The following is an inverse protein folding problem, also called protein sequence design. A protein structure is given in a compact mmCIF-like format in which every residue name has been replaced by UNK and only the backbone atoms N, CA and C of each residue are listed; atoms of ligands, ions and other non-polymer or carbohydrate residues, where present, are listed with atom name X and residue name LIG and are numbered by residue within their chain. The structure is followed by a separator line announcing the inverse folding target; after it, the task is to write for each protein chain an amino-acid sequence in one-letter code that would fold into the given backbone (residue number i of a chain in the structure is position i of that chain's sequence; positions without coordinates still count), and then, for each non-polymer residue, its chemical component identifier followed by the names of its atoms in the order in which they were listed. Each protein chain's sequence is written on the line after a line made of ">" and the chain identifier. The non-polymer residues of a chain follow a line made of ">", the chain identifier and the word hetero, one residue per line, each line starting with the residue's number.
data_IF_342473965224
#
_entry.id   IF_342473965224
#
_cell.length_a   1.000
_cell.length_b   1.000
_cell.length_c   1.000
_cell.angle_alpha   90.00
_cell.angle_beta   90.00
_cell.angle_gamma   90.00
#
_symmetry.space_group_name_H-M   'P 1'
#
loop_
_entity.id
_entity.type
_entity.pdbx_description
1 polymer ?
#
# COMPACT_ATOMS: atom_id res chain seq x y z
N UNK A 1 -24.76 -8.84 -0.42
CA UNK A 1 -24.17 -7.48 -0.86
C UNK A 1 -22.81 -8.05 -0.03
N UNK A 2 -22.70 -7.56 1.07
CA UNK A 2 -21.87 -7.19 1.79
C UNK A 2 -21.75 -8.89 2.23
N UNK A 3 -22.19 -9.76 2.87
CA UNK A 3 -22.20 -10.95 2.79
C UNK A 3 -21.09 -12.10 2.05
N UNK A 4 -21.30 -11.60 0.79
CA UNK A 4 -20.80 -12.12 -0.09
C UNK A 4 -19.20 -11.47 -0.69
N UNK A 5 -18.75 -10.42 0.41
CA UNK A 5 -17.27 -10.06 0.22
C UNK A 5 -16.35 -10.52 1.20
N UNK A 6 -17.47 -11.37 2.83
CA UNK A 6 -16.28 -11.73 3.61
C UNK A 6 -15.83 -13.36 3.04
N UNK A 7 -14.07 -12.97 2.59
CA UNK A 7 -13.52 -14.39 2.49
C UNK A 7 -13.11 -15.43 3.74
N UNK A 8 -13.48 -16.76 3.78
CA UNK A 8 -13.79 -17.37 4.54
C UNK A 8 -12.23 -17.27 5.44
N UNK A 9 -12.11 -17.40 6.82
CA UNK A 9 -10.88 -17.14 7.35
C UNK A 9 -9.70 -18.21 6.93
N UNK A 10 -10.15 -19.74 6.20
CA UNK A 10 -9.69 -20.74 5.88
C UNK A 10 -8.72 -20.07 4.60
N UNK A 11 -9.36 -19.22 3.86
CA UNK A 11 -9.07 -18.51 2.71
C UNK A 11 -8.21 -17.56 2.93
N UNK A 12 -8.38 -16.74 3.88
CA UNK A 12 -8.17 -15.51 4.07
C UNK A 12 -6.25 -15.48 4.33
N UNK A 13 -5.75 -15.39 3.40
CA UNK A 13 -3.90 -15.08 3.91
C UNK A 13 -3.65 -13.91 4.00
N UNK A 14 -2.55 -13.57 4.59
CA UNK A 14 -1.81 -11.90 4.60
C UNK A 14 -1.26 -11.79 3.46
N UNK A 15 -1.21 -10.96 2.97
CA UNK A 15 0.05 -11.13 1.55
C UNK A 15 1.67 -10.96 2.67
N UNK A 16 2.66 -11.73 1.52
CA UNK A 16 4.06 -11.43 2.16
C UNK A 16 4.05 -10.40 2.47
N UNK A 17 4.83 -9.85 2.96
CA UNK A 17 5.64 -8.73 3.27
C UNK A 17 6.73 -8.50 2.55
N UNK A 18 7.67 -7.62 1.95
CA UNK A 18 8.76 -7.35 1.79
C UNK A 18 9.83 -7.44 2.49
N UNK A 19 10.97 -8.27 1.76
CA UNK A 19 11.76 -8.09 2.74
C UNK A 19 12.23 -6.52 3.53
N UNK A 20 12.38 -6.46 4.73
CA UNK A 20 12.99 -5.16 5.43
C UNK A 20 14.31 -4.99 5.16
N UNK A 21 14.34 -3.51 4.25
CA UNK A 21 15.74 -3.29 4.55
C UNK A 21 16.23 -2.56 5.38
N UNK A 22 17.85 -2.30 6.07
CA UNK A 22 17.97 -1.89 7.03
C UNK A 22 17.88 -0.07 6.45
N UNK A 23 17.20 0.55 7.76
CA UNK A 23 17.27 1.95 7.56
C UNK A 23 18.48 3.22 7.04
N UNK A 24 18.46 3.47 6.54
CA UNK A 24 19.34 4.53 6.28
C UNK A 24 18.65 6.34 6.42
N UNK A 25 20.07 6.53 7.38
CA UNK A 25 19.22 7.59 8.77
C UNK A 25 20.60 8.83 8.13
N UNK A 26 20.40 9.82 8.79
CA UNK A 26 21.72 10.76 9.04
C UNK A 26 23.25 10.40 9.27
N UNK A 27 22.81 9.44 10.00
CA UNK A 27 24.15 9.01 10.72
C UNK A 27 25.06 7.13 9.92
N UNK A 28 24.15 7.08 9.19
CA UNK A 28 24.51 6.27 8.37
C UNK A 28 24.83 6.47 6.51
N UNK A 29 24.24 7.56 5.94
CA UNK A 29 23.69 7.59 4.50
C UNK A 29 25.33 8.25 3.49
N UNK A 30 26.25 8.37 4.45
CA UNK A 30 27.62 8.54 3.68
C UNK A 30 28.28 7.06 3.21
N UNK A 31 27.87 5.93 4.23
CA UNK A 31 28.04 4.41 4.07
C UNK A 31 28.12 4.15 2.78
N UNK A 32 29.22 2.90 1.94
CA UNK A 32 29.30 2.69 0.60
C UNK A 32 27.77 1.92 0.75
N UNK A 33 27.53 1.70 1.83
CA UNK A 33 26.56 0.13 1.23
C UNK A 33 25.17 1.39 1.10
N UNK A 34 24.96 2.57 2.07
CA UNK A 34 23.88 3.06 1.68
C UNK A 34 23.50 3.60 0.33
N UNK A 35 23.91 3.83 -0.88
CA UNK A 35 23.03 4.13 -1.89
C UNK A 35 22.66 2.86 -2.41
N UNK A 36 22.81 1.57 -2.75
CA UNK A 36 22.83 0.09 -2.95
C UNK A 36 21.15 -0.27 -1.99
N UNK A 37 21.65 0.33 -0.56
CA UNK A 37 19.90 -0.20 0.17
C UNK A 37 18.94 0.77 -0.82
N UNK A 38 19.45 2.30 -1.11
CA UNK A 38 18.10 2.69 -1.55
C UNK A 38 17.97 2.82 -2.44
N UNK A 39 18.62 2.31 -3.81
CA UNK A 39 18.03 1.76 -4.95
C UNK A 39 17.13 0.51 -4.49
N UNK A 40 17.67 -0.56 -3.84
CA UNK A 40 16.38 -1.42 -3.44
C UNK A 40 14.92 -1.50 -3.17
N UNK A 41 15.30 -0.04 -1.84
CA UNK A 41 14.09 0.76 -1.31
C UNK A 41 13.51 1.04 -2.39
N UNK A 42 14.09 2.11 -3.55
CA UNK A 42 13.27 2.48 -4.72
C UNK A 42 12.33 1.41 -5.21
N UNK A 43 12.97 0.48 -5.46
CA UNK A 43 12.51 -0.30 -6.38
C UNK A 43 11.29 -1.45 -5.81
N UNK A 44 11.40 -1.58 -4.26
CA UNK A 44 10.29 -1.92 -3.92
C UNK A 44 9.12 -1.10 -3.56
N UNK A 45 9.31 0.35 -3.05
CA UNK A 45 8.10 1.31 -3.42
C UNK A 45 7.91 1.14 -4.68
N UNK A 46 8.47 1.30 -6.12
CA UNK A 46 8.25 1.14 -7.19
C UNK A 46 7.16 0.26 -7.27
N UNK A 47 6.99 -1.22 -6.81
CA UNK A 47 6.36 -2.09 -7.02
C UNK A 47 5.10 -1.91 -5.94
N UNK A 48 5.46 -1.14 -5.11
CA UNK A 48 4.12 -0.88 -4.10
C UNK A 48 3.55 -1.98 -3.62
N UNK A 49 2.78 -1.86 -2.25
CA UNK A 49 2.82 -2.97 -1.36
C UNK A 49 1.73 -3.79 -1.76
N UNK A 50 1.94 -5.53 -1.68
CA UNK A 50 1.34 -6.63 -2.34
C UNK A 50 -0.09 -6.42 -2.10
N UNK A 51 -0.69 -6.97 -3.11
CA UNK A 51 -2.16 -7.61 -3.31
C UNK A 51 -3.11 -8.03 -1.99
N UNK A 52 -3.88 -7.64 -1.02
CA UNK A 52 -4.27 -7.87 -0.04
C UNK A 52 -5.24 -8.76 -0.90
N UNK A 53 -4.96 -10.22 -0.68
CA UNK A 53 -6.73 -11.05 -1.37
C UNK A 53 -7.55 -11.39 -0.60
N UNK A 54 -7.77 -10.71 0.90
CA UNK A 54 -8.70 -10.48 1.34
C UNK A 54 -10.01 -9.30 1.03
N UNK A 55 -9.35 -8.96 0.20
CA UNK A 55 -9.70 -7.64 -0.47
C UNK A 55 -10.49 -8.11 -1.74
N UNK A 56 -11.77 -8.24 -2.03
CA UNK A 56 -12.21 -8.36 -3.83
C UNK A 56 -11.99 -6.85 -4.67
N UNK A 57 -11.26 -7.46 -5.61
CA UNK A 57 -10.53 -6.36 -6.52
C UNK A 57 -11.82 -5.45 -7.01
N UNK A 58 -13.23 -6.23 -7.59
CA UNK A 58 -14.20 -5.42 -8.10
C UNK A 58 -14.48 -4.28 -7.19
N UNK A 59 -14.80 -4.62 -5.98
CA UNK A 59 -15.35 -3.69 -4.38
C UNK A 59 -14.30 -2.76 -4.40
N UNK A 60 -13.10 -2.31 -4.20
CA UNK A 60 -12.14 -2.08 -4.35
C UNK A 60 -11.69 -0.74 -4.88
N UNK A 61 -12.01 -1.24 -6.18
CA UNK A 61 -11.94 -0.53 -7.12
C UNK A 61 -12.83 0.98 -7.10
N UNK A 62 -14.59 0.43 -6.83
CA UNK A 62 -15.75 0.69 -6.71
C UNK A 62 -15.91 2.06 -5.87
N UNK A 63 -15.09 1.16 -5.03
CA UNK A 63 -15.06 2.00 -3.37
C UNK A 63 -13.64 3.43 -3.11
N UNK A 64 -13.31 2.71 -4.26
CA UNK A 64 -11.58 3.84 -4.13
C UNK A 64 -12.17 5.18 -5.27
N UNK A 65 -12.65 4.68 -6.25
CA UNK A 65 -13.61 5.81 -7.16
C UNK A 65 -14.37 6.70 -6.36
N UNK A 66 -15.36 6.07 -5.69
CA UNK A 66 -16.26 6.90 -4.89
C UNK A 66 -15.62 7.63 -3.69
N UNK A 67 -14.73 7.50 -3.49
CA UNK A 67 -13.62 8.45 -2.07
C UNK A 67 -12.82 8.86 -2.86
N UNK A 68 -12.29 8.92 -4.29
CA UNK A 68 -11.53 10.26 -4.96
C UNK A 68 -11.95 10.59 -5.63
N UNK A 69 -13.73 10.20 -5.80
CA UNK A 69 -14.68 11.29 -6.61
C UNK A 69 -15.09 12.21 -5.54
N UNK A 70 -15.63 11.99 -4.48
CA UNK A 70 -15.72 12.80 -3.22
C UNK A 70 -15.00 13.96 -2.55
N UNK A 71 -13.54 13.25 -2.51
CA UNK A 71 -12.22 14.59 -2.15
C UNK A 71 -11.43 15.26 -3.19
N UNK A 72 -12.20 14.97 -4.60
CA UNK A 72 -11.84 15.97 -5.28
C UNK A 72 -13.03 16.62 -5.77
N UNK A 73 -14.24 16.41 -5.34
CA UNK A 73 -15.46 16.93 -5.87
C UNK A 73 -15.25 18.46 -5.67
N UNK A 74 -15.40 19.49 -6.44
CA UNK A 74 -15.22 21.26 -5.87
C UNK A 74 -16.01 21.95 -4.70
N UNK A 75 -16.84 21.07 -4.25
CA UNK A 75 -17.55 21.65 -2.91
C UNK A 75 -17.12 20.56 -1.45
N UNK A 76 -15.97 19.44 -1.81
CA UNK A 76 -15.28 18.90 -0.88
C UNK A 76 -14.76 20.13 -0.06
N UNK A 77 -15.04 20.04 1.31
CA UNK A 77 -14.68 20.75 2.27
C UNK A 77 -13.81 20.23 3.47
N UNK A 78 -12.16 20.84 3.58
CA UNK A 78 -11.19 20.08 4.34
C UNK A 78 -11.78 21.03 5.58
N UNK A 79 -11.37 20.13 6.57
CA UNK A 79 -11.43 21.08 7.86
C UNK A 79 -9.96 20.46 8.42
N UNK A 80 -9.67 21.95 8.81
CA UNK A 80 -7.87 21.56 9.70
C UNK A 80 -8.19 22.45 11.67
#
# INVERSE_FOLDING_TARGET
>A
GFENRIIPKADSHKPEEPEKLPLITWFNHLSPEATTIQIEVEKQVRQGPPVDHRINPDWRERYEDLIWSLINHREFVWLN
#
